data_IF_275559270721
#
_entry.id   IF_275559270721
#
_cell.length_a   1.000
_cell.length_b   1.000
_cell.length_c   1.000
_cell.angle_alpha   90.00
_cell.angle_beta   90.00
_cell.angle_gamma   90.00
#
_symmetry.space_group_name_H-M   'P 1'
#
loop_
_entity.id
_entity.type
_entity.pdbx_description
1 polymer ?
#
# COMPACT_ATOMS: atom_id res chain seq x y z
N UNK A 1 4.02 0.21 8.50
CA UNK A 1 4.95 -0.24 8.88
C UNK A 1 4.49 -1.23 10.48
N UNK A 2 4.93 -2.13 10.76
CA UNK A 2 4.87 -3.17 11.67
C UNK A 2 5.91 -3.32 12.81
N UNK A 3 5.95 -2.98 13.93
CA UNK A 3 7.04 -3.30 14.67
C UNK A 3 6.80 -3.86 16.37
N UNK A 4 7.88 -4.67 16.58
CA UNK A 4 7.58 -5.41 18.33
C UNK A 4 7.19 -4.19 19.19
N UNK A 5 6.66 -4.38 20.48
CA UNK A 5 5.78 -3.44 21.27
C UNK A 5 7.51 -3.43 22.11
N UNK A 6 8.25 -4.50 22.55
CA UNK A 6 9.12 -4.06 22.84
C UNK A 6 10.52 -3.72 22.13
N UNK A 7 10.36 -3.59 20.93
CA UNK A 7 11.14 -2.50 20.44
C UNK A 7 11.28 -1.13 20.41
N UNK A 8 10.47 -0.59 21.68
CA UNK A 8 10.12 0.93 21.69
C UNK A 8 9.62 1.73 20.17
N UNK A 9 9.26 1.00 19.50
CA UNK A 9 8.80 2.14 18.17
C UNK A 9 7.28 2.22 18.62
N UNK A 10 6.84 3.28 18.68
CA UNK A 10 5.00 3.81 18.68
C UNK A 10 5.11 4.60 17.32
N UNK A 11 6.42 5.62 17.12
CA UNK A 11 5.78 6.29 16.03
C UNK A 11 7.27 6.23 14.69
N UNK A 12 6.88 6.75 13.45
CA UNK A 12 7.58 6.11 12.19
C UNK A 12 8.95 6.90 12.81
N UNK A 13 8.94 8.10 13.79
CA UNK A 13 10.33 9.15 14.22
C UNK A 13 11.37 7.70 14.87
N UNK A 14 10.54 7.06 15.85
CA UNK A 14 11.47 6.17 16.63
C UNK A 14 12.05 5.25 16.23
N UNK A 15 12.30 5.18 14.98
CA UNK A 15 13.07 3.86 14.11
C UNK A 15 14.58 3.94 14.04
N UNK A 16 15.55 5.43 14.68
CA UNK A 16 16.85 5.57 14.55
C UNK A 16 17.07 4.37 15.52
N UNK A 17 18.26 3.68 15.34
CA UNK A 17 19.25 2.62 15.47
C UNK A 17 18.35 1.54 15.66
N UNK A 18 17.17 1.25 14.93
CA UNK A 18 16.42 -0.23 15.31
C UNK A 18 17.14 -1.11 14.02
N UNK A 19 16.78 -2.52 14.11
CA UNK A 19 16.75 -3.05 12.85
C UNK A 19 15.51 -3.57 12.61
N UNK A 20 15.58 -3.26 11.08
CA UNK A 20 14.26 -2.71 10.19
C UNK A 20 14.40 -3.28 8.67
N UNK A 21 13.16 -4.29 8.51
CA UNK A 21 13.59 -4.67 7.18
C UNK A 21 12.53 -4.04 6.03
N UNK A 22 13.13 -3.23 5.25
CA UNK A 22 13.08 -2.39 3.67
C UNK A 22 12.24 -2.61 2.72
N UNK A 23 12.26 -4.59 2.97
CA UNK A 23 11.92 -5.18 1.58
C UNK A 23 13.24 -5.53 0.46
N UNK A 24 13.17 -6.43 -0.63
CA UNK A 24 14.06 -6.60 -1.50
C UNK A 24 14.30 -5.83 -1.99
N UNK A 25 15.65 -5.46 -2.72
CA UNK A 25 16.14 -4.70 -4.11
C UNK A 25 14.81 -4.92 -5.17
N UNK A 26 14.87 -4.29 -5.61
CA UNK A 26 13.78 -3.69 -6.76
C UNK A 26 13.00 -3.86 -6.51
N UNK A 27 12.11 -4.37 -5.42
CA UNK A 27 10.41 -4.00 -4.99
C UNK A 27 10.58 -2.45 -5.09
N UNK A 28 8.73 -2.61 -5.17
CA UNK A 28 7.92 -1.13 -4.39
C UNK A 28 7.87 -0.88 -2.82
N UNK A 29 7.77 -2.01 -2.37
CA UNK A 29 7.75 -1.76 -1.19
C UNK A 29 9.09 -1.21 -0.38
N UNK A 30 10.39 -1.40 -1.23
CA UNK A 30 11.78 -1.06 -0.85
C UNK A 30 11.83 0.39 -0.99
N UNK A 31 10.76 1.12 -2.47
CA UNK A 31 10.83 2.15 -2.70
C UNK A 31 9.66 2.55 -1.69
N UNK A 32 8.97 2.61 -1.75
CA UNK A 32 7.95 3.07 -0.39
C UNK A 32 8.82 3.64 0.85
N UNK A 33 9.13 2.58 1.35
CA UNK A 33 10.14 2.79 2.58
C UNK A 33 11.47 3.91 2.52
N UNK A 34 11.87 4.10 1.85
CA UNK A 34 12.83 4.69 1.15
C UNK A 34 12.74 6.21 0.87
N UNK A 35 11.17 6.36 0.43
CA UNK A 35 10.56 7.64 0.40
C UNK A 35 10.23 7.89 1.60
N UNK A 36 9.50 6.98 2.52
CA UNK A 36 9.26 7.55 3.74
C UNK A 36 10.72 7.95 4.66
N UNK A 37 11.68 6.98 4.60
CA UNK A 37 12.92 7.41 5.41
C UNK A 37 13.52 8.84 5.44
N UNK A 38 13.48 8.81 3.47
CA UNK A 38 14.19 10.13 2.59
C UNK A 38 13.48 11.23 3.74
N UNK A 39 12.03 11.75 3.78
CA UNK A 39 10.96 12.39 4.04
C UNK A 39 11.54 12.34 5.49
N UNK A 40 11.75 11.75 5.87
CA UNK A 40 11.93 12.27 7.86
C UNK A 40 13.48 12.27 7.99
N UNK A 41 13.98 12.54 6.58
CA UNK A 41 15.62 12.39 6.66
C UNK A 41 16.34 11.55 7.50
N UNK A 42 16.16 10.73 7.48
CA UNK A 42 17.16 8.98 7.81
C UNK A 42 18.00 8.05 6.72
N UNK A 43 18.45 8.50 6.92
CA UNK A 43 19.89 7.40 6.06
C UNK A 43 20.01 5.95 6.39
N UNK A 44 19.42 5.15 5.31
CA UNK A 44 18.83 3.86 5.39
C UNK A 44 20.42 2.91 6.07
N UNK A 45 21.86 3.71 5.81
CA UNK A 45 23.14 3.35 5.72
C UNK A 45 23.33 3.55 6.95
N UNK A 46 22.82 4.61 7.63
CA UNK A 46 23.46 5.40 9.04
C UNK A 46 22.48 5.13 10.40
N UNK A 47 21.50 5.14 9.76
CA UNK A 47 20.52 5.50 11.29
C UNK A 47 20.10 4.40 11.52
N UNK A 48 19.94 3.16 10.82
CA UNK A 48 19.20 2.35 10.90
C UNK A 48 20.12 1.19 10.76
N UNK A 49 19.77 -0.08 11.17
CA UNK A 49 20.50 -1.55 10.70
C UNK A 49 19.22 -2.20 9.57
N UNK A 50 19.53 -1.54 8.57
CA UNK A 50 18.65 -2.30 7.28
C UNK A 50 18.56 -3.35 6.90
N UNK A 51 17.55 -4.13 6.78
CA UNK A 51 17.46 -5.62 5.70
C UNK A 51 16.54 -5.48 5.01
N UNK A 52 16.75 -6.31 3.90
CA UNK A 52 16.53 -6.10 2.20
C UNK A 52 15.47 -7.89 1.89
N UNK A 53 15.26 -7.85 2.63
CA UNK A 53 14.26 -9.48 3.11
C UNK A 53 12.83 -9.29 2.22
N UNK A 54 12.68 -10.47 1.42
CA UNK A 54 10.85 -10.13 1.07
C UNK A 54 10.03 -10.09 2.26
N UNK A 55 9.01 -9.30 2.19
CA UNK A 55 8.32 -9.00 3.44
C UNK A 55 7.26 -10.34 4.14
N UNK A 56 7.00 -11.45 3.36
CA UNK A 56 6.53 -12.68 3.77
C UNK A 56 7.07 -13.42 4.63
N UNK A 57 8.29 -13.25 4.86
CA UNK A 57 9.59 -13.68 5.84
C UNK A 57 9.49 -12.80 7.40
N UNK A 58 9.21 -11.73 7.21
CA UNK A 58 8.90 -10.80 8.12
C UNK A 58 8.39 -11.28 9.60
N UNK A 59 7.05 -12.02 9.54
CA UNK A 59 6.70 -12.94 10.61
C UNK A 59 7.61 -13.58 11.54
N UNK A 60 8.01 -15.00 10.51
CA UNK A 60 9.35 -15.11 11.18
C UNK A 60 10.55 -14.82 12.65
N UNK A 61 10.97 -13.87 11.15
CA UNK A 61 11.92 -12.54 11.26
C UNK A 61 11.48 -11.87 12.52
N UNK A 62 10.10 -10.99 12.98
CA UNK A 62 9.83 -10.44 14.19
C UNK A 62 9.94 -11.43 15.44
N UNK A 63 9.18 -11.99 15.34
CA UNK A 63 8.77 -13.42 16.40
C UNK A 63 10.66 -14.21 16.92
N UNK A 64 10.96 -14.29 16.21
CA UNK A 64 12.74 -14.65 16.91
C UNK A 64 13.36 -13.30 17.20
N UNK A 65 12.95 -12.50 17.20
CA UNK A 65 13.34 -11.05 17.59
C UNK A 65 14.84 -10.54 16.76
N UNK A 66 14.74 -11.23 15.76
CA UNK A 66 15.81 -10.97 14.59
C UNK A 66 15.86 -9.63 14.17
N UNK A 67 14.34 -9.05 13.78
CA UNK A 67 14.25 -7.78 13.06
C UNK A 67 13.16 -7.13 14.47
N UNK A 68 13.05 -5.64 14.81
CA UNK A 68 12.63 -4.33 15.47
C UNK A 68 11.09 -4.55 15.17
N UNK A 69 11.59 -4.16 13.26
CA UNK A 69 10.02 -3.51 12.59
C UNK A 69 10.48 -4.00 11.54
N UNK A 70 9.20 -3.83 10.26
CA UNK A 70 8.95 -4.25 9.17
C UNK A 70 8.77 -3.23 8.51
N UNK A 71 8.61 -3.07 6.70
CA UNK A 71 8.07 -2.21 6.27
C UNK A 71 6.86 -3.41 5.15
N UNK A 72 5.59 -2.90 5.31
CA UNK A 72 4.67 -4.10 4.03
C UNK A 72 3.76 -2.85 3.46
N UNK A 73 4.04 -2.81 2.03
CA UNK A 73 3.18 -2.16 1.01
C UNK A 73 2.04 -3.50 0.67
N UNK A 74 1.06 -3.63 0.88
CA UNK A 74 0.22 -4.66 0.72
C UNK A 74 -1.27 -4.18 1.25
N UNK A 75 -2.28 -4.89 0.16
CA UNK A 75 -3.58 -4.50 0.89
C UNK A 75 -4.37 -5.69 1.98
N UNK A 76 -5.26 -4.74 2.69
CA UNK A 76 -5.32 -4.88 4.24
C UNK A 76 -6.99 -5.62 3.79
N UNK A 77 -7.09 -6.62 4.86
CA UNK A 77 -6.16 -7.01 5.73
C UNK A 77 -5.39 -8.45 5.02
N UNK A 78 -4.48 -8.57 5.69
CA UNK A 78 -3.33 -9.41 5.02
C UNK A 78 -2.82 -10.60 6.01
N UNK A 79 -2.71 -11.67 5.22
CA UNK A 79 -1.99 -13.26 5.97
C UNK A 79 -0.67 -13.17 6.70
N UNK A 80 0.17 -12.19 6.16
CA UNK A 80 1.18 -12.23 6.98
C UNK A 80 1.59 -11.16 8.22
N UNK A 81 0.67 -10.19 8.18
CA UNK A 81 0.60 -9.57 9.02
C UNK A 81 -0.41 -9.76 9.95
N UNK A 82 -0.90 -10.65 9.93
CA UNK A 82 -2.39 -11.59 10.98
C UNK A 82 -1.14 -12.36 11.74
N UNK A 83 -0.70 -13.11 11.16
CA UNK A 83 0.35 -14.00 11.79
C UNK A 83 1.60 -13.31 11.97
N UNK A 84 2.15 -12.30 12.34
CA UNK A 84 2.77 -11.26 12.89
C UNK A 84 2.39 -10.65 14.52
N UNK A 85 0.82 -10.43 14.29
CA UNK A 85 0.12 -9.79 15.25
C UNK A 85 -0.37 -10.96 16.26
N UNK A 86 -0.23 -11.98 15.96
CA UNK A 86 -0.85 -13.55 16.70
C UNK A 86 0.05 -14.33 16.86
N UNK A 87 1.52 -14.16 17.04
CA UNK A 87 2.21 -14.68 17.52
C UNK A 87 2.51 -14.56 19.54
N UNK A 88 3.76 -15.00 19.49
CA UNK A 88 4.18 -15.04 20.86
C UNK A 88 4.74 -13.60 21.31
N UNK A 89 5.09 -12.80 20.62
CA UNK A 89 5.46 -11.34 20.85
C UNK A 89 4.32 -10.24 21.10
N UNK A 90 4.07 -8.80 21.02
CA UNK A 90 3.27 -8.21 21.45
C UNK A 90 3.71 -7.37 20.03
N UNK A 91 2.77 -7.47 18.77
CA UNK A 91 3.08 -6.16 17.38
C UNK A 91 1.93 -4.99 17.68
N UNK A 92 2.78 -4.45 17.08
CA UNK A 92 2.29 -2.84 16.44
C UNK A 92 1.92 -3.09 14.90
N UNK A 93 0.92 -2.37 14.55
CA UNK A 93 1.21 -1.25 13.05
C UNK A 93 1.02 0.13 13.51
N UNK A 94 2.14 0.81 13.10
CA UNK A 94 2.65 2.39 13.51
C UNK A 94 2.46 3.19 12.06
N UNK A 95 1.35 4.40 13.19
CA UNK A 95 1.20 5.09 12.39
C UNK A 95 2.14 5.84 11.25
N UNK A 96 2.15 6.00 10.14
CA UNK A 96 2.76 6.53 9.32
C UNK A 96 2.28 8.28 8.36
N UNK A 97 2.73 9.08 9.64
CA UNK A 97 1.85 10.11 9.46
C UNK A 97 2.88 11.65 10.09
N UNK A 98 2.46 13.02 9.81
CA UNK A 98 3.85 14.23 10.61
C UNK A 98 3.70 14.86 9.05
N UNK A 99 3.96 16.07 9.24
CA UNK A 99 4.30 17.34 8.52
C UNK A 99 5.29 17.08 7.15
N UNK A 100 6.57 16.43 7.26
CA UNK A 100 7.41 15.67 6.61
C UNK A 100 6.52 14.52 5.71
N UNK A 101 6.06 13.73 6.49
CA UNK A 101 4.78 12.95 5.24
C UNK A 101 3.88 13.44 4.58
N UNK A 102 3.32 14.80 5.27
CA UNK A 102 2.22 15.31 4.31
C UNK A 102 2.81 15.89 3.28
N UNK A 103 3.86 16.44 3.45
CA UNK A 103 4.90 16.94 2.20
C UNK A 103 5.39 16.29 0.92
N UNK A 104 5.69 14.84 1.58
CA UNK A 104 5.81 14.08 0.25
C UNK A 104 4.79 13.63 -0.19
N UNK A 105 3.84 13.16 0.44
CA UNK A 105 2.43 13.46 -0.26
C UNK A 105 2.57 14.55 -1.52
N UNK A 106 2.32 15.73 -0.87
CA UNK A 106 2.20 16.86 -1.98
C UNK A 106 3.25 16.74 -3.06
N UNK A 107 4.13 16.04 -2.97
CA UNK A 107 5.27 15.26 -3.86
C UNK A 107 5.08 14.76 -4.69
N UNK A 108 4.87 13.43 -4.64
CA UNK A 108 4.54 11.97 -5.38
C UNK A 108 2.81 12.43 -4.89
N UNK A 109 2.51 12.08 -6.07
CA UNK A 109 0.56 12.11 -6.60
C UNK A 109 0.30 11.05 -6.44
N UNK A 110 1.28 9.46 -6.49
CA UNK A 110 0.87 8.45 -6.49
C UNK A 110 0.57 7.86 -5.05
N UNK A 111 1.33 8.56 -3.92
CA UNK A 111 0.91 8.43 -2.58
C UNK A 111 -0.78 8.96 -1.86
N UNK A 112 -1.33 8.73 -1.50
CA UNK A 112 -2.60 8.96 -0.60
C UNK A 112 -2.65 8.37 1.01
N UNK A 113 -3.03 9.39 1.86
CA UNK A 113 -3.71 9.03 2.72
C UNK A 113 -4.55 7.65 2.97
N UNK A 114 -4.47 7.02 4.08
CA UNK A 114 -4.95 5.41 4.45
C UNK A 114 -5.10 5.46 5.69
N UNK A 115 -6.38 4.69 5.61
CA UNK A 115 -6.70 3.85 7.39
C UNK A 115 -6.67 2.77 7.55
N UNK A 116 -6.02 1.97 8.12
CA UNK A 116 -6.03 0.64 8.41
C UNK A 116 -6.72 0.21 9.50
N UNK A 117 -7.82 -0.22 9.49
CA UNK A 117 -8.74 -0.37 10.66
C UNK A 117 -8.26 -1.28 11.72
N UNK A 118 -8.06 -1.29 13.30
CA UNK A 118 -7.64 -1.69 13.94
C UNK A 118 -8.66 -3.24 14.07
N UNK A 119 -9.77 -3.51 13.25
CA UNK A 119 -10.29 -4.65 13.73
C UNK A 119 -9.90 -5.75 12.48
N UNK A 120 -8.86 -5.33 11.57
CA UNK A 120 -8.14 -5.85 10.87
C UNK A 120 -7.72 -7.22 11.29
N UNK A 121 -6.58 -6.32 12.45
CA UNK A 121 -5.57 -7.21 13.08
C UNK A 121 -6.15 -7.41 14.66
N UNK A 122 -7.17 -7.72 15.47
CA UNK A 122 -6.96 -7.70 16.82
C UNK A 122 -6.25 -8.45 17.62
N UNK A 123 -5.92 -9.25 17.37
CA UNK A 123 -4.36 -9.63 18.18
C UNK A 123 -3.19 -8.69 18.61
N UNK A 124 -3.41 -7.78 17.44
CA UNK A 124 -2.18 -6.18 17.76
C UNK A 124 -2.57 -5.50 18.65
N UNK A 125 -1.47 -5.20 19.48
CA UNK A 125 -1.85 -3.41 20.42
C UNK A 125 -2.15 -2.40 20.36
N UNK A 126 -2.97 -2.18 19.06
CA UNK A 126 -3.51 -1.09 18.39
C UNK A 126 -5.03 -1.37 19.67
N UNK A 127 -5.11 0.09 19.70
CA UNK A 127 -6.19 0.82 20.16
C UNK A 127 -7.29 1.11 19.54
N UNK A 128 -6.74 1.53 18.81
CA UNK A 128 -7.04 2.54 17.58
C UNK A 128 -6.95 2.39 16.33
N UNK A 129 -7.58 2.57 15.38
CA UNK A 129 -7.59 2.79 13.83
C UNK A 129 -6.17 3.41 13.47
N UNK A 130 -5.19 2.81 12.91
CA UNK A 130 -3.93 3.08 12.46
C UNK A 130 -4.06 4.29 10.95
N UNK A 131 -3.77 5.40 11.19
CA UNK A 131 -3.00 6.32 9.98
C UNK A 131 -1.77 5.99 9.39
N UNK A 132 -2.35 5.76 8.30
CA UNK A 132 -1.01 5.05 7.13
C UNK A 132 -0.82 6.41 5.69
N UNK A 133 -0.24 6.04 4.82
CA UNK A 133 -0.40 6.09 3.46
C UNK A 133 -0.08 4.88 2.51
N UNK A 134 -0.49 4.92 1.61
CA UNK A 134 -0.75 3.88 0.48
C UNK A 134 -0.47 4.66 -1.05
N UNK A 135 -0.81 3.36 -1.87
CA UNK A 135 -0.43 3.53 -3.30
C UNK A 135 -1.30 2.78 -3.71
N UNK A 136 -1.98 3.09 -4.87
CA UNK A 136 -3.57 2.34 -5.33
C UNK A 136 -2.55 1.37 -6.12
N UNK A 137 -3.04 0.19 -5.91
CA UNK A 137 -2.60 -0.87 -6.97
C UNK A 137 -3.35 -0.20 -8.41
N UNK A 138 -2.66 -0.47 -9.85
CA UNK A 138 -3.15 -0.16 -10.98
C UNK A 138 -3.19 -1.08 -12.07
N UNK A 139 -3.96 -1.75 -12.83
CA UNK A 139 -3.61 -2.22 -13.77
C UNK A 139 -2.95 -1.53 -14.63
N UNK A 140 -2.07 -2.02 -15.02
CA UNK A 140 -1.60 -1.42 -16.65
C UNK A 140 -1.68 -2.00 -17.88
N UNK A 141 -1.13 -1.90 -19.15
CA UNK A 141 -1.23 -2.29 -20.52
C UNK A 141 -0.53 -1.52 -21.36
N UNK A 142 -0.46 -2.36 -22.56
CA UNK A 142 0.49 -1.37 -23.52
C UNK A 142 -0.24 -0.56 -24.42
N UNK A 143 -0.12 0.24 -24.78
CA UNK A 143 -0.82 0.85 -26.29
C UNK A 143 -0.80 -0.29 -27.53
N UNK A 144 0.07 -1.16 -27.53
CA UNK A 144 -0.09 -2.30 -28.73
C UNK A 144 -1.41 -3.57 -28.43
N UNK A 145 -1.85 -3.49 -27.41
CA UNK A 145 -2.70 -4.44 -27.20
C UNK A 145 -4.07 -3.28 -27.91
N UNK A 146 -4.38 -4.16 -28.28
CA UNK A 146 -6.20 -3.83 -28.86
C UNK A 146 -7.49 -2.92 -27.98
N UNK A 147 -8.10 -2.05 -28.82
CA UNK A 147 -9.26 -1.48 -28.06
C UNK A 147 -10.43 -2.66 -27.57
N UNK A 148 -10.34 -3.43 -28.28
CA UNK A 148 -11.51 -4.49 -28.14
C UNK A 148 -11.42 -5.59 -26.81
N UNK A 149 -9.81 -6.01 -27.02
CA UNK A 149 -9.28 -6.30 -25.73
C UNK A 149 -9.05 -5.76 -24.53
N UNK A 150 -8.95 -4.29 -24.53
CA UNK A 150 -9.01 -3.68 -23.47
C UNK A 150 -10.19 -3.19 -22.81
N UNK A 151 -10.92 -3.35 -23.96
CA UNK A 151 -12.44 -2.55 -23.67
C UNK A 151 -13.27 -4.24 -22.88
N UNK A 152 -13.08 -5.08 -23.51
CA UNK A 152 -13.65 -6.31 -23.33
C UNK A 152 -13.19 -6.66 -21.97
N UNK A 153 -12.50 -6.60 -21.33
CA UNK A 153 -11.38 -6.57 -19.87
C UNK A 153 -12.05 -5.81 -19.17
N UNK A 154 -12.02 -4.41 -19.26
CA UNK A 154 -12.72 -3.15 -18.26
C UNK A 154 -13.92 -3.78 -18.02
N UNK A 155 -14.79 -4.09 -19.56
CA UNK A 155 -16.30 -4.19 -19.06
C UNK A 155 -16.56 -5.49 -17.96
N UNK A 156 -15.95 -6.22 -18.90
CA UNK A 156 -16.05 -7.73 -17.62
C UNK A 156 -15.88 -7.69 -16.14
N UNK A 157 -14.73 -7.01 -15.78
CA UNK A 157 -14.38 -5.94 -14.21
C UNK A 157 -15.35 -5.74 -13.72
N UNK A 158 -16.15 -4.12 -14.53
CA UNK A 158 -16.86 -3.19 -14.06
C UNK A 158 -18.46 -4.36 -14.11
N UNK A 159 -19.01 -5.21 -15.23
CA UNK A 159 -20.38 -5.45 -15.17
C UNK A 159 -20.29 -6.96 -13.94
N UNK A 160 -18.97 -7.13 -13.32
CA UNK A 160 -19.09 -8.29 -12.74
C UNK A 160 -18.45 -8.00 -11.59
N UNK A 161 -18.65 -6.62 -10.89
CA UNK A 161 -18.15 -5.86 -10.12
C UNK A 161 -18.09 -6.70 -8.34
N UNK A 162 -19.25 -7.21 -8.37
CA UNK A 162 -19.37 -8.19 -6.57
C UNK A 162 -18.36 -9.75 -7.08
N UNK A 163 -18.86 -9.93 -8.04
CA UNK A 163 -17.66 -10.85 -8.42
C UNK A 163 -16.33 -11.07 -8.17
N UNK A 164 -15.60 -9.89 -9.18
CA UNK A 164 -14.24 -9.18 -8.71
C UNK A 164 -14.35 -8.46 -7.63
N UNK A 165 -14.82 -7.85 -6.49
CA UNK A 165 -14.73 -7.64 -4.86
C UNK A 165 -14.14 -8.90 -4.30
N UNK A 166 -15.01 -10.17 -5.05
CA UNK A 166 -14.60 -11.53 -3.97
C UNK A 166 -13.32 -12.24 -3.71
N UNK A 167 -13.09 -11.97 -4.62
CA UNK A 167 -11.69 -12.31 -5.00
C UNK A 167 -10.23 -11.77 -4.17
N UNK A 168 -10.63 -10.89 -3.51
CA UNK A 168 -9.54 -10.57 -2.66
C UNK A 168 -10.24 -9.89 -1.44
N UNK A 169 -9.95 -10.15 -0.02
CA UNK A 169 -10.94 -8.96 1.21
C UNK A 169 -10.15 -7.82 1.36
N UNK A 170 -9.05 -7.52 0.70
CA UNK A 170 -9.03 -6.10 0.52
C UNK A 170 -9.56 -5.43 -0.65
N UNK A 171 -10.16 -5.83 -1.25
CA UNK A 171 -11.73 -5.65 -2.53
C UNK A 171 -13.02 -4.69 -1.98
N UNK A 172 -12.78 -5.60 -0.65
CA UNK A 172 -14.57 -4.90 -0.04
C UNK A 172 -15.08 -3.14 0.32
N UNK A 173 -13.53 -2.95 -0.23
CA UNK A 173 -13.68 -1.18 0.13
C UNK A 173 -13.94 -0.34 -1.10
N UNK A 174 -14.09 -1.27 -2.20
CA UNK A 174 -13.88 -0.60 -3.44
C UNK A 174 -15.24 -0.37 -4.10
N UNK A 175 -15.33 0.87 -4.32
CA UNK A 175 -16.36 1.21 -5.70
C UNK A 175 -15.83 1.40 -7.32
N UNK A 176 -17.20 1.43 -7.90
CA UNK A 176 -16.53 1.11 -9.38
C UNK A 176 -15.49 2.98 -9.40
N UNK A 177 -16.30 3.73 -9.11
CA UNK A 177 -16.02 5.45 -8.52
C UNK A 177 -14.83 5.52 -8.16
N UNK A 178 -14.42 5.07 -7.21
CA UNK A 178 -12.75 5.11 -6.19
C UNK A 178 -11.89 3.98 -7.08
N UNK A 179 -12.34 3.43 -7.81
CA UNK A 179 -11.02 2.36 -9.10
C UNK A 179 -10.36 3.34 -9.91
N UNK A 180 -11.52 4.72 -9.93
CA UNK A 180 -10.69 5.39 -11.23
C UNK A 180 -10.20 6.34 -10.91
N UNK A 181 -10.46 7.07 -9.11
CA UNK A 181 -9.61 8.05 -8.87
C UNK A 181 -8.18 7.66 -8.20
N UNK A 182 -7.10 8.75 -8.49
CA UNK A 182 -5.87 8.26 -7.94
C UNK A 182 -4.63 7.39 -9.47
N UNK A 183 -5.90 7.61 -10.63
CA UNK A 183 -4.87 6.90 -11.86
C UNK A 183 -3.65 8.02 -11.84
N UNK A 184 -2.47 7.36 -12.19
CA UNK A 184 -1.37 8.01 -12.56
C UNK A 184 -0.75 8.17 -14.49
N UNK A 185 -1.56 7.17 -14.88
CA UNK A 185 -1.34 6.55 -16.46
C UNK A 185 -2.34 7.10 -17.42
N UNK A 186 -2.13 7.97 -18.68
CA UNK A 186 -3.38 7.70 -19.43
C UNK A 186 -3.62 6.70 -19.65
N UNK A 187 -5.12 6.91 -19.87
CA UNK A 187 -6.35 5.75 -19.64
C UNK A 187 -6.20 5.21 -21.63
N UNK A 188 -6.32 4.10 -21.21
CA UNK A 188 -6.01 3.01 -22.78
C UNK A 188 -7.60 2.53 -23.13
N UNK A 189 -7.36 3.41 -24.86
CA UNK A 189 -8.71 3.99 -25.61
C UNK A 189 -9.56 3.19 -25.38
N UNK A 190 -9.71 1.41 -25.53
CA UNK A 190 -10.44 0.19 -24.86
C UNK A 190 -11.19 0.86 -23.56
N UNK A 191 -10.47 0.71 -22.51
CA UNK A 191 -11.34 1.37 -21.20
C UNK A 191 -11.56 2.57 -21.06
N UNK A 192 -11.82 3.52 -21.72
CA UNK A 192 -11.91 4.89 -22.22
C UNK A 192 -13.36 4.58 -22.24
N UNK A 193 -13.62 4.00 -23.87
CA UNK A 193 -14.62 3.59 -24.48
C UNK A 193 -15.98 2.88 -23.46
N UNK A 194 -15.34 1.52 -22.64
CA UNK A 194 -16.71 1.45 -21.76
C UNK A 194 -17.12 2.39 -21.06
N UNK A 195 -15.85 3.38 -20.05
CA UNK A 195 -15.82 3.83 -18.79
C UNK A 195 -17.23 5.40 -19.88
N UNK A 196 -17.06 5.83 -20.96
CA UNK A 196 -18.07 6.49 -21.51
C UNK A 196 -19.35 6.17 -21.57
N UNK A 197 -19.50 4.68 -21.98
CA UNK A 197 -20.81 3.98 -22.18
C UNK A 197 -21.52 4.20 -21.02
N UNK A 198 -20.71 3.65 -19.46
CA UNK A 198 -20.82 3.43 -18.39
C UNK A 198 -21.30 4.71 -17.60
N UNK A 199 -20.99 6.28 -17.90
CA UNK A 199 -21.19 6.94 -17.48
C UNK A 199 -20.67 7.34 -16.09
N UNK A 200 -18.50 6.47 -16.43
CA UNK A 200 -17.88 6.65 -15.47
C UNK A 200 -16.97 7.57 -15.50
N UNK A 201 -16.90 8.38 -16.52
CA UNK A 201 -15.58 9.21 -17.23
C UNK A 201 -15.66 10.66 -16.38
N UNK A 202 -16.62 11.39 -16.00
CA UNK A 202 -16.23 12.19 -14.41
C UNK A 202 -15.74 11.68 -13.25
N UNK A 203 -15.47 10.69 -12.98
CA UNK A 203 -14.45 9.73 -12.05
C UNK A 203 -13.13 9.93 -12.18
N UNK A 204 -12.63 10.07 -13.82
CA UNK A 204 -11.46 10.05 -14.40
C UNK A 204 -10.39 11.75 -14.56
N UNK A 205 -9.63 11.60 -14.00
CA UNK A 205 -8.93 13.32 -14.34
C UNK A 205 -8.67 13.48 -15.58
N UNK A 206 -9.63 14.41 -16.00
CA UNK A 206 -9.34 14.51 -17.73
C UNK A 206 -8.24 14.81 -17.81
N UNK A 207 -7.44 14.91 -17.46
CA UNK A 207 -5.57 15.14 -17.80
C UNK A 207 -5.04 13.41 -18.52
N UNK A 208 -5.57 12.65 -17.79
CA UNK A 208 -5.38 11.23 -18.35
C UNK A 208 -5.99 10.85 -19.29
N UNK A 209 -6.98 11.68 -20.18
CA UNK A 209 -7.96 11.26 -21.74
C UNK A 209 -7.20 12.14 -22.30
N UNK A 210 -6.86 11.09 -23.15
CA UNK A 210 -5.45 11.56 -24.33
C UNK A 210 -6.65 10.60 -25.77
N UNK A 211 -6.91 11.75 -26.76
CA UNK A 211 -7.90 11.29 -28.14
C UNK A 211 -7.11 10.63 -28.98
#
# INVERSE_FOLDING_TARGET
MIATDKSGIKTINDIKGKHINLGPAGSGNLVNAQDILAALEIDEKKDIKAEYIKPVESPGLIQDERIDAFFYTVGHPNGNIKESTAGRLKVRLVDIVGEKIDEMLGKFPYYAKSVIPKDFYPTSVNEKDVNTIGVKATLVTSTKISEEAVYAITKEVFENFEDFKSLHPAYKVITKENMLSGLSAPIHKGALKYYKEAGLIKHINPSLIIE
#
